data_IF_069061578485
#
_entry.id   IF_069061578485
#
_cell.length_a   1.000
_cell.length_b   1.000
_cell.length_c   1.000
_cell.angle_alpha   90.00
_cell.angle_beta   90.00
_cell.angle_gamma   90.00
#
_symmetry.space_group_name_H-M   'P 1'
#
loop_
_entity.id
_entity.type
_entity.pdbx_description
1 polymer ?
#
# COMPACT_ATOMS: atom_id res chain seq x y z
N UNK A 1 70.01 -27.26 16.41
CA UNK A 1 69.01 -27.04 15.39
C UNK A 1 67.59 -27.35 16.01
N UNK A 2 66.54 -26.79 16.70
CA UNK A 2 65.81 -27.73 17.23
C UNK A 2 64.35 -27.36 15.97
N UNK A 3 64.26 -27.93 15.52
CA UNK A 3 63.06 -28.14 14.50
C UNK A 3 61.78 -28.86 15.23
N UNK A 4 61.33 -27.94 16.23
CA UNK A 4 59.87 -28.00 16.78
C UNK A 4 59.08 -29.12 16.00
N UNK A 5 59.25 -30.17 16.27
CA UNK A 5 57.85 -31.10 15.91
C UNK A 5 56.36 -30.61 16.15
N UNK A 6 56.44 -30.06 14.69
CA UNK A 6 54.99 -30.10 14.64
C UNK A 6 54.28 -31.02 14.27
N UNK A 7 53.47 -30.91 15.30
CA UNK A 7 52.74 -32.48 15.62
C UNK A 7 51.57 -32.26 14.22
N UNK A 8 52.24 -33.12 13.43
CA UNK A 8 50.88 -33.38 12.31
C UNK A 8 49.11 -33.52 12.49
N UNK A 9 49.02 -33.93 13.90
CA UNK A 9 47.61 -33.94 14.17
C UNK A 9 47.14 -32.74 14.82
N UNK A 10 48.02 -31.38 15.33
CA UNK A 10 47.80 -30.57 16.10
C UNK A 10 47.88 -29.70 14.37
N UNK A 11 48.56 -29.37 13.24
CA UNK A 11 48.25 -28.96 12.39
C UNK A 11 46.80 -29.29 11.01
N UNK A 12 46.37 -31.02 11.35
CA UNK A 12 45.85 -31.02 11.08
C UNK A 12 44.10 -30.00 11.57
N UNK A 13 43.86 -30.61 13.07
CA UNK A 13 43.02 -30.08 13.67
C UNK A 13 42.88 -28.42 14.01
N UNK A 14 43.87 -27.52 13.18
CA UNK A 14 43.18 -26.36 12.81
C UNK A 14 43.20 -26.12 11.69
N UNK A 15 43.64 -26.90 10.52
CA UNK A 15 43.32 -26.42 9.36
C UNK A 15 41.58 -27.15 9.38
N UNK A 16 41.23 -28.13 9.67
CA UNK A 16 39.52 -28.17 10.11
C UNK A 16 39.06 -27.27 10.93
N UNK A 17 39.39 -26.45 11.86
CA UNK A 17 39.16 -25.79 12.55
C UNK A 17 38.59 -24.02 11.55
N UNK A 18 39.84 -23.53 10.96
CA UNK A 18 39.79 -22.74 9.93
C UNK A 18 38.94 -23.53 8.65
N UNK A 19 38.70 -24.13 8.32
CA UNK A 19 37.50 -24.54 7.21
C UNK A 19 36.35 -24.62 7.89
N UNK A 20 35.95 -24.98 9.19
CA UNK A 20 34.58 -24.33 9.90
C UNK A 20 34.36 -23.15 9.57
N UNK A 21 35.32 -22.37 9.88
CA UNK A 21 35.49 -20.68 10.59
C UNK A 21 34.73 -20.15 9.00
N UNK A 22 35.31 -20.50 7.59
CA UNK A 22 35.14 -20.23 6.34
C UNK A 22 33.86 -20.23 5.97
N UNK A 23 33.22 -21.74 6.25
CA UNK A 23 31.71 -21.83 6.23
C UNK A 23 31.03 -21.21 6.84
N UNK A 24 31.51 -21.14 7.72
CA UNK A 24 30.50 -20.25 9.16
C UNK A 24 30.22 -18.58 8.47
N UNK A 25 31.39 -18.04 7.59
CA UNK A 25 31.42 -16.79 7.44
C UNK A 25 30.96 -16.57 5.98
N UNK A 26 30.90 -17.90 5.21
CA UNK A 26 30.26 -18.00 3.74
C UNK A 26 29.20 -18.00 3.97
N UNK A 27 28.33 -18.52 4.98
CA UNK A 27 26.55 -18.75 5.24
C UNK A 27 26.45 -17.36 5.66
N UNK A 28 27.02 -16.43 6.44
CA UNK A 28 26.06 -15.08 7.57
C UNK A 28 26.38 -14.68 6.00
N UNK A 29 27.70 -14.57 4.64
CA UNK A 29 27.48 -13.32 4.08
C UNK A 29 26.53 -13.40 2.92
N UNK A 30 26.06 -15.01 2.72
CA UNK A 30 25.12 -15.32 1.75
C UNK A 30 23.94 -15.06 2.75
N UNK A 31 23.68 -15.19 4.08
CA UNK A 31 22.43 -14.81 4.38
C UNK A 31 22.20 -13.22 4.69
N UNK A 32 23.25 -12.38 4.56
CA UNK A 32 22.99 -10.75 4.90
C UNK A 32 22.75 -10.60 3.20
N UNK A 33 23.21 -11.31 2.68
CA UNK A 33 23.12 -10.85 0.75
C UNK A 33 21.96 -11.27 0.22
N UNK A 34 21.18 -12.54 0.90
CA UNK A 34 19.62 -12.30 1.02
C UNK A 34 18.76 -11.59 1.48
N UNK A 35 19.23 -11.29 2.56
CA UNK A 35 18.38 -10.21 3.51
C UNK A 35 18.20 -9.11 2.89
N UNK A 36 19.45 -8.49 2.53
CA UNK A 36 19.25 -7.49 1.96
C UNK A 36 18.51 -7.13 0.51
N UNK A 37 18.79 -8.54 -0.32
CA UNK A 37 17.71 -8.57 -1.37
C UNK A 37 16.29 -8.19 -1.19
N UNK A 38 15.72 -8.94 -0.09
CA UNK A 38 14.37 -8.67 0.50
C UNK A 38 13.98 -7.48 1.15
N UNK A 39 14.78 -6.84 1.64
CA UNK A 39 14.20 -5.74 1.73
C UNK A 39 14.55 -4.08 0.43
N UNK A 40 15.46 -4.55 -0.60
CA UNK A 40 15.35 -3.76 -1.70
C UNK A 40 13.64 -3.91 -1.95
N UNK A 41 13.22 -5.33 -2.35
CA UNK A 41 12.12 -6.00 -3.20
C UNK A 41 11.12 -5.05 -2.31
N UNK A 42 11.01 -5.36 -0.52
CA UNK A 42 9.75 -4.32 -0.09
C UNK A 42 10.18 -3.26 -0.34
N UNK A 43 11.39 -2.83 0.03
CA UNK A 43 11.82 -0.78 -0.86
C UNK A 43 10.64 -0.87 -2.07
N UNK A 44 11.25 -1.72 -3.53
CA UNK A 44 10.35 -1.37 -4.55
C UNK A 44 8.55 -1.71 -4.52
N UNK A 45 8.34 -2.26 -3.73
CA UNK A 45 7.11 -2.47 -3.72
C UNK A 45 6.44 -0.81 -3.09
N UNK A 46 7.00 -0.99 -2.34
CA UNK A 46 6.34 0.65 -1.32
C UNK A 46 6.45 1.90 -1.99
N UNK A 47 7.64 1.71 -2.60
CA UNK A 47 7.72 2.70 -3.90
C UNK A 47 7.40 3.22 -5.24
N UNK A 48 6.38 1.63 -5.53
CA UNK A 48 5.54 1.81 -6.79
C UNK A 48 4.02 2.06 -6.09
N UNK A 49 3.99 1.31 -4.93
CA UNK A 49 2.44 2.34 -4.13
C UNK A 49 2.01 3.76 -4.13
N UNK A 50 3.61 4.47 -3.18
CA UNK A 50 3.49 5.35 -3.23
C UNK A 50 3.40 6.63 -4.82
N UNK A 51 3.83 5.98 -5.55
CA UNK A 51 3.99 6.62 -6.87
C UNK A 51 2.88 6.51 -7.33
N UNK A 52 1.92 5.47 -6.90
CA UNK A 52 0.63 5.43 -7.77
C UNK A 52 -0.41 5.85 -6.79
N UNK A 53 -0.30 6.54 -5.48
CA UNK A 53 -1.12 7.24 -4.75
C UNK A 53 -0.47 9.24 -5.13
N UNK A 54 0.29 9.01 -5.05
CA UNK A 54 0.76 10.10 -5.51
C UNK A 54 -0.11 10.94 -6.66
N UNK A 55 0.40 10.33 -7.96
CA UNK A 55 -0.26 10.23 -9.57
C UNK A 55 -1.61 10.24 -9.38
N UNK A 56 -2.21 9.26 -8.62
CA UNK A 56 -3.86 9.52 -8.55
C UNK A 56 -4.27 10.65 -7.48
N UNK A 57 -3.73 11.25 -6.59
CA UNK A 57 -3.81 12.72 -6.14
C UNK A 57 -3.96 13.74 -6.91
N UNK A 58 -2.67 13.77 -7.71
CA UNK A 58 -2.06 14.67 -8.93
C UNK A 58 -3.14 14.71 -9.66
N UNK A 59 -3.87 13.58 -10.22
CA UNK A 59 -4.68 14.12 -11.39
C UNK A 59 -5.98 14.00 -10.86
N UNK A 60 -6.49 13.84 -9.36
CA UNK A 60 -7.28 14.68 -9.06
C UNK A 60 -8.05 15.55 -8.87
N UNK A 61 -6.37 16.49 -8.13
CA UNK A 61 -6.52 17.55 -7.75
C UNK A 61 -6.50 18.68 -8.87
N UNK A 62 -5.61 18.46 -10.19
CA UNK A 62 -5.29 19.17 -11.17
C UNK A 62 -6.63 19.70 -12.19
N UNK A 63 -7.33 17.91 -12.14
CA UNK A 63 -8.92 18.10 -12.86
C UNK A 63 -9.66 18.45 -12.05
N UNK A 64 -9.85 18.95 -11.02
CA UNK A 64 -10.69 19.52 -9.85
C UNK A 64 -10.40 20.39 -9.05
N UNK A 65 -9.21 21.02 -9.46
CA UNK A 65 -8.25 21.73 -8.86
C UNK A 65 -8.98 23.49 -8.53
N UNK A 66 -10.23 24.03 -8.80
CA UNK A 66 -11.13 24.93 -8.46
C UNK A 66 -11.77 24.64 -7.35
N UNK A 67 -12.02 22.89 -6.75
CA UNK A 67 -13.14 23.12 -5.86
C UNK A 67 -12.34 22.19 -4.49
N UNK A 68 -11.19 22.03 -4.96
CA UNK A 68 -9.65 21.29 -3.64
C UNK A 68 -9.27 22.88 -3.26
N UNK A 69 -9.20 22.73 -1.88
CA UNK A 69 -8.95 23.49 -0.96
C UNK A 69 -7.24 23.16 -0.91
N UNK A 70 -6.53 24.25 -0.04
CA UNK A 70 -4.73 24.25 0.64
C UNK A 70 -5.23 22.68 0.75
N UNK A 71 -5.84 22.03 1.98
CA UNK A 71 -5.39 20.93 2.82
C UNK A 71 -4.98 19.77 1.80
N UNK A 72 -5.86 19.81 0.66
CA UNK A 72 -5.45 18.83 0.01
C UNK A 72 -4.06 18.82 -0.64
N UNK A 73 -3.96 19.95 -0.92
CA UNK A 73 -2.66 20.69 -1.99
C UNK A 73 -0.94 20.30 -0.74
N UNK A 74 -1.49 20.51 0.27
CA UNK A 74 -0.24 20.59 1.49
C UNK A 74 0.37 19.02 1.83
N UNK A 75 -1.39 18.57 1.92
CA UNK A 75 -0.77 16.73 2.45
C UNK A 75 -0.04 16.32 0.78
N UNK A 76 -0.73 16.67 -0.92
CA UNK A 76 0.04 15.80 -1.65
C UNK A 76 1.77 16.56 -1.69
N UNK A 77 2.13 17.67 -1.25
CA UNK A 77 3.34 18.34 -1.29
C UNK A 77 3.96 17.38 0.15
N UNK A 78 3.51 17.57 0.99
CA UNK A 78 4.38 16.50 2.01
C UNK A 78 4.56 15.36 1.92
N UNK A 79 3.39 14.33 1.09
CA UNK A 79 3.70 13.14 0.12
C UNK A 79 4.97 13.14 -0.33
N UNK A 80 4.76 14.21 -1.99
CA UNK A 80 6.39 14.32 -2.70
C UNK A 80 7.72 14.28 -2.12
N UNK A 81 7.36 15.07 -0.68
CA UNK A 81 8.83 15.69 -0.37
C UNK A 81 9.17 14.17 0.33
N UNK A 82 8.18 13.04 1.24
CA UNK A 82 8.47 12.55 2.16
C UNK A 82 8.89 11.23 1.00
N UNK A 83 8.46 11.45 -0.03
CA UNK A 83 8.82 10.05 -1.28
C UNK A 83 10.45 10.27 -1.66
N UNK A 84 10.47 11.86 -2.24
CA UNK A 84 11.80 12.29 -2.16
C UNK A 84 12.80 11.33 -1.35
N UNK A 85 12.85 11.64 0.07
CA UNK A 85 13.53 11.07 0.86
C UNK A 85 13.40 10.29 1.18
N UNK A 86 12.51 8.85 0.49
CA UNK A 86 12.53 7.53 0.91
C UNK A 86 13.75 7.34 -0.78
N UNK A 87 13.81 7.86 -1.71
CA UNK A 87 14.72 7.66 -2.44
C UNK A 87 16.17 8.13 -2.52
N UNK A 88 15.92 9.48 -1.72
CA UNK A 88 17.48 9.56 -1.30
C UNK A 88 18.52 8.55 -0.38
N UNK A 89 17.45 7.94 0.70
CA UNK A 89 18.18 7.13 1.35
C UNK A 89 18.71 5.71 1.06
N UNK A 90 17.64 5.19 -0.14
CA UNK A 90 17.15 3.79 -0.47
C UNK A 90 18.55 3.27 -0.25
N UNK A 91 19.63 3.45 -0.65
CA UNK A 91 20.60 2.65 -0.50
C UNK A 91 21.33 2.68 1.01
N UNK A 92 22.03 4.04 1.47
CA UNK A 92 22.40 4.11 2.91
C UNK A 92 21.67 3.77 4.38
N UNK A 93 20.20 3.89 3.80
CA UNK A 93 18.86 3.29 4.90
C UNK A 93 17.99 2.71 4.45
N UNK A 94 17.90 1.74 3.98
CA UNK A 94 17.05 0.93 3.39
C UNK A 94 15.30 0.77 4.31
N UNK A 95 15.52 0.46 5.65
CA UNK A 95 14.72 0.15 6.39
C UNK A 95 13.59 1.73 6.19
N UNK A 96 14.77 3.00 6.29
CA UNK A 96 13.93 3.86 6.79
C UNK A 96 13.84 4.75 5.60
N UNK A 97 14.28 4.37 4.25
CA UNK A 97 13.51 4.25 2.78
C UNK A 97 11.78 3.96 2.89
N UNK A 98 11.49 2.59 3.41
CA UNK A 98 10.26 1.72 3.11
C UNK A 98 9.73 2.74 4.20
N UNK A 99 10.31 3.10 5.27
CA UNK A 99 9.20 3.95 6.40
C UNK A 99 8.53 5.23 6.11
N UNK A 100 9.46 5.78 4.80
CA UNK A 100 9.26 7.04 4.16
C UNK A 100 8.51 7.10 2.91
N UNK A 101 8.51 5.90 2.21
CA UNK A 101 7.44 5.52 1.01
C UNK A 101 6.19 5.29 1.69
N UNK A 102 6.25 4.27 2.89
CA UNK A 102 4.84 4.49 3.17
C UNK A 102 4.06 5.62 4.16
N UNK A 103 5.17 6.46 4.52
CA UNK A 103 4.41 7.72 4.76
C UNK A 103 3.86 8.65 3.84
N UNK A 104 4.83 8.84 2.50
CA UNK A 104 4.38 9.04 1.45
C UNK A 104 2.90 8.55 1.08
N UNK A 105 2.85 7.03 0.63
CA UNK A 105 1.45 6.51 0.46
C UNK A 105 0.37 7.08 1.47
N UNK A 106 0.67 7.00 2.31
CA UNK A 106 -0.64 7.26 3.37
C UNK A 106 -0.82 8.89 3.40
N UNK A 107 0.35 9.92 3.11
CA UNK A 107 -0.33 11.32 2.73
C UNK A 107 -1.22 11.52 1.28
N UNK A 108 -0.39 10.96 0.76
CA UNK A 108 -0.85 11.20 -0.88
C UNK A 108 -2.33 10.57 -0.86
N UNK A 109 -2.41 9.59 0.17
CA UNK A 109 -4.30 8.72 0.29
C UNK A 109 -5.00 9.91 0.55
N UNK A 110 -4.55 10.29 1.83
CA UNK A 110 -4.88 11.13 2.76
C UNK A 110 -5.59 12.44 1.91
N UNK A 111 -4.16 12.94 1.15
CA UNK A 111 -4.48 14.77 0.48
C UNK A 111 -5.65 14.10 -0.86
N UNK A 112 -6.07 12.58 -1.45
CA UNK A 112 -7.37 12.78 -2.39
C UNK A 112 -8.43 12.27 -1.42
N UNK A 113 -8.39 11.59 -0.47
CA UNK A 113 -9.81 11.82 0.43
C UNK A 113 -10.17 13.34 0.90
N UNK A 114 -9.74 14.23 1.06
CA UNK A 114 -9.65 15.67 1.42
C UNK A 114 -9.94 15.97 0.24
N UNK A 115 -9.31 16.14 -1.16
CA UNK A 115 -9.39 16.62 -2.34
C UNK A 115 -11.62 16.04 -2.68
N UNK A 116 -11.63 14.53 -2.31
CA UNK A 116 -12.32 14.14 -2.72
C UNK A 116 -13.49 14.70 -1.79
N UNK A 117 -13.47 15.53 -0.52
CA UNK A 117 -14.55 15.54 0.51
C UNK A 117 -14.75 17.26 0.51
N UNK A 118 -13.76 18.28 -0.28
CA UNK A 118 -14.09 19.24 -0.67
C UNK A 118 -14.81 19.70 -2.01
N UNK A 119 -14.51 18.51 -2.75
CA UNK A 119 -15.37 18.47 -4.50
C UNK A 119 -17.00 17.61 -3.78
N UNK A 120 -17.15 17.11 -2.88
CA UNK A 120 -18.61 16.62 -2.41
C UNK A 120 -18.97 17.41 -1.88
N UNK A 121 -18.04 18.48 -1.09
CA UNK A 121 -18.87 19.49 -0.09
C UNK A 121 -19.66 20.88 -1.45
N UNK A 122 -19.06 21.14 -2.05
CA UNK A 122 -18.89 21.94 -3.22
C UNK A 122 -20.49 21.80 -4.01
N UNK A 123 -20.38 20.47 -4.65
CA UNK A 123 -21.44 19.93 -5.28
C UNK A 123 -22.60 19.90 -4.29
N UNK A 124 -23.14 19.78 -3.05
CA UNK A 124 -23.79 19.57 -2.26
C UNK A 124 -24.39 21.00 -2.32
N UNK A 125 -23.11 21.93 -1.92
CA UNK A 125 -23.83 23.34 -1.28
C UNK A 125 -24.57 23.88 -2.87
N UNK A 126 -23.92 23.56 -4.31
CA UNK A 126 -24.24 23.77 -5.73
C UNK A 126 -26.09 23.06 -6.04
N UNK A 127 -26.23 22.02 -5.23
CA UNK A 127 -27.42 21.26 -5.63
C UNK A 127 -28.40 21.95 -4.38
N UNK A 128 -27.83 22.21 -3.30
CA UNK A 128 -29.11 23.33 -2.20
C UNK A 128 -29.77 24.52 -3.05
N UNK A 129 -29.72 24.92 -3.86
CA UNK A 129 -29.84 26.28 -4.75
C UNK A 129 -31.05 25.80 -5.86
N UNK A 130 -31.03 24.71 -6.10
CA UNK A 130 -31.21 24.17 -7.53
C UNK A 130 -31.61 22.40 -7.44
N UNK A 131 -32.78 22.07 -7.22
CA UNK A 131 -33.65 20.67 -6.98
C UNK A 131 -32.92 20.02 -7.78
N UNK A 132 -32.53 18.74 -7.16
CA UNK A 132 -32.66 16.86 -7.67
C UNK A 132 -32.28 16.63 -8.97
N UNK A 133 -31.30 16.20 -9.61
CA UNK A 133 -30.98 15.49 -10.38
C UNK A 133 -29.33 15.01 -10.20
N UNK A 134 -28.59 14.04 -9.82
CA UNK A 134 -27.33 13.23 -10.01
C UNK A 134 -26.73 13.35 -9.14
N UNK A 135 -27.18 12.01 -8.43
CA UNK A 135 -26.25 11.57 -7.16
C UNK A 135 -25.39 9.93 -7.65
N UNK A 136 -25.44 9.79 -8.94
CA UNK A 136 -24.58 8.41 -9.43
C UNK A 136 -23.38 8.21 -10.15
N UNK A 137 -22.86 9.14 -10.36
CA UNK A 137 -21.41 9.21 -11.03
C UNK A 137 -20.00 9.27 -9.94
N UNK A 138 -20.23 9.44 -8.22
CA UNK A 138 -18.98 9.01 -7.77
C UNK A 138 -18.93 7.91 -7.65
N UNK A 139 -19.76 6.86 -7.52
CA UNK A 139 -19.65 5.47 -6.55
C UNK A 139 -18.57 4.75 -7.76
N UNK A 140 -19.06 4.88 -9.21
CA UNK A 140 -18.95 3.93 -10.20
C UNK A 140 -16.96 3.89 -10.60
N UNK A 141 -16.50 5.06 -10.19
CA UNK A 141 -15.11 4.79 -10.75
C UNK A 141 -14.14 4.35 -9.65
N UNK A 142 -14.66 3.95 -8.45
CA UNK A 142 -13.67 4.00 -6.88
C UNK A 142 -13.89 2.17 -7.05
N UNK A 143 -14.64 1.90 -7.50
CA UNK A 143 -14.86 0.52 -7.63
C UNK A 143 -13.90 -0.60 -8.92
N UNK A 144 -13.79 0.12 -10.03
CA UNK A 144 -13.29 -0.04 -11.06
C UNK A 144 -11.37 -0.08 -10.20
N UNK A 145 -11.30 0.95 -9.56
CA UNK A 145 -9.89 0.66 -9.29
C UNK A 145 -8.97 0.03 -8.20
N UNK A 146 -10.35 -0.85 -7.49
CA UNK A 146 -9.86 -0.99 -6.39
C UNK A 146 -9.99 -2.76 -6.37
N UNK A 147 -10.69 -3.29 -7.60
CA UNK A 147 -10.96 -4.86 -7.86
C UNK A 147 -10.06 -5.61 -8.49
N UNK A 148 -8.75 -4.90 -9.08
CA UNK A 148 -7.71 -5.62 -10.25
C UNK A 148 -7.02 -6.72 -9.29
N UNK A 149 -6.81 -6.95 -8.04
CA UNK A 149 -6.49 -7.39 -7.07
C UNK A 149 -6.89 -8.79 -6.67
N UNK A 150 -7.81 -9.20 -6.94
CA UNK A 150 -8.29 -10.63 -6.14
C UNK A 150 -8.93 -11.43 -7.40
N UNK A 151 -8.87 -11.60 -8.75
CA UNK A 151 -8.93 -13.07 -9.61
C UNK A 151 -7.52 -14.09 -8.92
N UNK A 152 -7.94 -14.52 -7.74
CA UNK A 152 -7.71 -15.93 -7.61
C UNK A 152 -9.01 -16.64 -7.52
N UNK A 153 -9.41 -17.56 -8.62
CA UNK A 153 -10.83 -18.75 -8.54
C UNK A 153 -10.90 -19.16 -7.49
N UNK A 154 -12.19 -19.10 -6.62
CA UNK A 154 -12.61 -20.59 -6.14
C UNK A 154 -13.87 -20.87 -6.54
N UNK A 155 -14.14 -21.97 -7.56
CA UNK A 155 -15.32 -22.98 -7.85
C UNK A 155 -16.66 -22.02 -7.72
N UNK A 156 -17.76 -22.22 -8.28
CA UNK A 156 -19.41 -22.56 -8.75
C UNK A 156 -19.20 -23.64 -7.37
N UNK A 157 -20.54 -23.16 -6.79
CA UNK A 157 -21.66 -23.78 -6.89
C UNK A 157 -23.25 -23.60 -6.68
N UNK A 158 -23.64 -23.91 -7.72
CA UNK A 158 -25.47 -22.78 -7.52
C UNK A 158 -26.30 -23.27 -6.37
N UNK A 159 -27.29 -23.17 -6.22
CA UNK A 159 -28.52 -23.41 -5.21
C UNK A 159 -29.73 -22.13 -5.90
N UNK A 160 -30.21 -22.23 -6.78
CA UNK A 160 -31.55 -22.37 -6.81
C UNK A 160 -32.15 -22.06 -5.62
N UNK A 161 -33.67 -21.19 -5.79
CA UNK A 161 -34.91 -21.51 -5.38
C UNK A 161 -35.11 -20.19 -4.09
N UNK A 162 -36.56 -19.63 -4.68
CA UNK A 162 -37.29 -19.50 -3.49
C UNK A 162 -37.65 -17.85 -3.37
N UNK A 163 -38.58 -17.83 -4.39
CA UNK A 163 -39.40 -16.07 -3.79
C UNK A 163 -40.38 -16.43 -2.69
N UNK A 164 -40.55 -15.59 -1.92
CA UNK A 164 -41.73 -15.75 -1.17
C UNK A 164 -42.87 -14.32 -1.48
N UNK A 165 -43.20 -14.05 -2.44
CA UNK A 165 -44.55 -13.01 -2.27
C UNK A 165 -45.17 -13.49 -0.99
N UNK A 166 -45.10 -12.00 -0.15
CA UNK A 166 -46.83 -12.74 0.59
C UNK A 166 -46.88 -10.64 0.71
N UNK A 167 -47.87 -10.93 -0.02
CA UNK A 167 -49.32 -9.88 0.21
C UNK A 167 -49.96 -9.92 1.22
N UNK A 168 -50.85 -9.19 1.66
CA UNK A 168 -52.34 -9.11 2.15
C UNK A 168 -52.50 -8.62 3.27
N UNK A 169 -53.30 -7.84 3.08
CA UNK A 169 -54.65 -7.72 4.04
C UNK A 169 -53.95 -6.33 5.46
N UNK A 170 -54.97 -5.18 5.63
CA UNK A 170 -55.87 -4.67 5.31
C UNK A 170 -56.76 -5.17 7.02
N UNK A 171 -56.75 -4.10 7.56
CA UNK A 171 -57.58 -3.72 9.03
C UNK A 171 -57.69 -2.73 9.51
N UNK A 172 -58.93 -2.15 9.25
CA UNK A 172 -59.35 -0.72 9.91
C UNK A 172 -60.29 -1.36 11.00
N UNK A 173 -60.29 -0.70 12.07
CA UNK A 173 -61.58 -0.94 13.03
C UNK A 173 -60.93 0.40 14.18
N UNK A 174 -61.98 1.42 14.41
CA UNK A 174 -63.10 1.63 14.30
C UNK A 174 -63.57 1.54 15.53
N UNK A 175 -63.69 2.26 16.68
CA UNK A 175 -65.15 2.61 17.79
C UNK A 175 -64.57 2.75 19.17
N UNK A 176 -64.97 3.90 19.42
CA UNK A 176 -65.10 3.74 20.77
C UNK A 176 -64.43 5.34 21.41
#
# INVERSE_FOLDING_TARGET
RNIKDHDPLTAWTQLTDMDSQLDEMLEQIQSGITDHARVLQVFDQQSAAAQTAIRAAQDFISSRGRYVRSDARTKLADAEQAFEKAVAVRTSQTRDAINYARHAATQAQGALRVAQRDVDSEMRQNNSSGSSAGSFVAGALFNEMTNDHHRSGFGSYGSSGGGFNIGGGGGSFGGG
#
